data_IF_442453620538
#
_entry.id   IF_442453620538
#
_cell.length_a   1.000
_cell.length_b   1.000
_cell.length_c   1.000
_cell.angle_alpha   90.00
_cell.angle_beta   90.00
_cell.angle_gamma   90.00
#
_symmetry.space_group_name_H-M   'P 1'
#
loop_
_entity.id
_entity.type
_entity.pdbx_description
1 polymer ?
#
# COMPACT_ATOMS: atom_id res chain seq x y z
N UNK A 1 29.40 -6.55 28.02
CA UNK A 1 27.61 -6.41 27.82
C UNK A 1 27.36 -6.68 28.34
N UNK A 2 26.98 -5.96 29.25
CA UNK A 2 26.11 -6.71 31.05
C UNK A 2 24.84 -6.09 30.30
N UNK A 3 24.00 -8.13 30.66
CA UNK A 3 22.48 -7.99 30.42
C UNK A 3 21.99 -6.84 31.37
N UNK A 4 20.95 -6.01 31.31
CA UNK A 4 20.11 -4.69 31.82
C UNK A 4 18.88 -6.06 31.82
N UNK A 5 18.76 -6.56 33.03
CA UNK A 5 17.62 -7.28 33.68
C UNK A 5 16.34 -6.53 33.96
N UNK A 6 16.20 -5.36 33.60
CA UNK A 6 14.92 -4.45 33.51
C UNK A 6 14.01 -3.75 32.06
N UNK A 7 13.30 -4.33 31.89
CA UNK A 7 12.27 -4.46 30.30
C UNK A 7 11.60 -2.62 30.40
N UNK A 8 11.49 -2.37 31.94
CA UNK A 8 10.88 -1.03 31.97
C UNK A 8 12.05 -0.01 31.59
N UNK A 9 11.13 1.30 30.49
CA UNK A 9 11.39 2.29 30.56
C UNK A 9 10.82 2.92 31.34
N UNK A 10 12.18 4.02 32.42
CA UNK A 10 11.91 4.97 33.29
C UNK A 10 12.63 6.65 32.13
N UNK A 11 11.59 7.35 31.99
CA UNK A 11 12.08 8.27 31.58
C UNK A 11 13.07 9.26 32.67
N UNK A 12 12.84 9.12 33.82
CA UNK A 12 13.77 10.05 34.64
C UNK A 12 14.69 9.27 35.68
N UNK A 13 15.21 8.15 35.09
CA UNK A 13 16.23 7.84 35.93
C UNK A 13 17.62 8.26 35.58
N UNK A 14 18.29 8.74 36.26
CA UNK A 14 19.95 9.59 36.49
C UNK A 14 20.42 9.24 35.10
N UNK A 15 20.40 8.34 34.39
CA UNK A 15 20.71 7.91 33.22
C UNK A 15 19.92 8.18 31.87
N UNK A 16 18.33 9.11 31.84
CA UNK A 16 17.84 9.04 31.33
C UNK A 16 18.00 10.34 29.99
N UNK A 17 19.75 11.14 30.32
CA UNK A 17 20.00 12.38 29.96
C UNK A 17 19.53 11.43 28.39
N UNK A 18 19.65 12.71 27.66
CA UNK A 18 20.26 12.48 26.21
C UNK A 18 21.35 11.84 26.43
N UNK A 19 22.16 10.81 26.03
CA UNK A 19 23.10 10.47 25.76
C UNK A 19 23.55 11.32 24.26
N UNK A 20 24.39 12.16 24.49
CA UNK A 20 25.25 13.46 23.87
C UNK A 20 26.00 12.21 23.48
N UNK A 21 25.96 11.04 22.69
CA UNK A 21 27.00 10.38 21.72
C UNK A 21 27.40 10.97 21.09
N UNK A 22 28.66 11.52 20.61
CA UNK A 22 28.40 13.02 19.55
C UNK A 22 28.45 11.50 18.37
N UNK A 23 27.70 12.64 17.51
CA UNK A 23 27.08 12.09 16.04
C UNK A 23 28.09 11.05 15.77
N UNK A 24 28.12 9.79 15.61
CA UNK A 24 29.32 9.16 14.82
C UNK A 24 29.74 9.27 13.36
N UNK A 25 29.37 10.60 13.34
CA UNK A 25 29.04 11.14 11.39
C UNK A 25 30.08 12.19 10.93
N UNK A 26 31.39 12.18 10.54
CA UNK A 26 32.12 12.84 10.23
C UNK A 26 31.77 14.31 9.44
N UNK A 27 31.20 14.94 9.70
CA UNK A 27 30.36 15.94 8.93
C UNK A 27 31.17 17.10 7.91
N UNK A 28 32.80 16.89 8.52
CA UNK A 28 33.91 17.88 7.91
C UNK A 28 34.30 17.64 6.54
N UNK A 29 34.03 16.47 5.85
CA UNK A 29 34.44 15.65 4.84
C UNK A 29 33.15 15.51 3.53
N UNK A 30 32.01 16.61 3.92
CA UNK A 30 30.54 16.35 3.34
C UNK A 30 30.67 17.45 1.90
N UNK A 31 30.66 16.75 0.82
CA UNK A 31 30.38 18.20 -0.13
C UNK A 31 28.90 18.16 0.10
N UNK A 32 27.99 19.18 0.56
CA UNK A 32 27.13 19.38 0.99
C UNK A 32 26.15 20.17 -0.58
N UNK A 33 27.38 20.31 -1.64
CA UNK A 33 26.42 20.80 -3.14
C UNK A 33 26.47 19.53 -3.72
N UNK A 34 27.05 18.26 -3.55
CA UNK A 34 26.85 17.26 -4.05
C UNK A 34 25.46 16.19 -3.11
N UNK A 35 24.04 16.21 -3.71
CA UNK A 35 23.56 15.31 -3.16
C UNK A 35 23.72 14.11 -3.10
N UNK A 36 24.49 13.17 -3.77
CA UNK A 36 24.98 11.94 -3.69
C UNK A 36 26.44 11.92 -2.79
N UNK A 37 26.87 12.72 -2.08
CA UNK A 37 28.09 12.56 -0.68
C UNK A 37 27.07 12.62 0.28
N UNK A 38 25.97 13.67 0.42
CA UNK A 38 24.85 13.50 1.56
C UNK A 38 24.06 12.07 1.68
N UNK A 39 23.63 11.44 0.32
CA UNK A 39 23.05 10.33 0.32
C UNK A 39 23.94 9.12 0.82
N UNK A 40 25.27 9.29 0.49
CA UNK A 40 26.07 7.96 0.76
C UNK A 40 26.82 8.53 2.72
N UNK A 41 26.17 9.58 3.11
CA UNK A 41 26.10 9.41 4.57
C UNK A 41 25.22 9.03 5.14
N UNK A 42 24.06 9.39 4.72
CA UNK A 42 22.70 8.93 5.56
C UNK A 42 22.10 7.40 5.08
N UNK A 43 22.75 6.78 4.19
CA UNK A 43 22.66 5.48 3.70
C UNK A 43 23.69 4.17 5.25
N UNK A 44 24.17 4.95 5.38
CA UNK A 44 25.34 4.28 6.35
C UNK A 44 25.74 2.54 6.19
N UNK A 45 26.09 3.15 4.85
CA UNK A 45 26.97 1.92 4.09
C UNK A 45 25.48 0.85 3.11
N UNK A 46 24.74 1.42 3.38
CA UNK A 46 23.77 0.51 2.92
C UNK A 46 22.87 0.99 1.21
N UNK A 47 22.20 0.32 0.81
CA UNK A 47 22.00 0.66 -0.76
C UNK A 47 21.08 2.52 -0.78
N UNK A 48 21.68 3.05 -1.43
CA UNK A 48 21.39 4.41 -1.70
C UNK A 48 20.43 4.14 -2.84
N UNK A 49 19.34 5.03 -2.33
CA UNK A 49 18.11 5.61 -3.11
C UNK A 49 18.39 5.88 -4.34
N UNK A 50 17.97 5.26 -5.45
CA UNK A 50 18.03 5.74 -6.85
C UNK A 50 17.48 7.28 -6.72
N UNK A 51 18.71 7.91 -7.94
CA UNK A 51 18.20 9.10 -8.13
C UNK A 51 17.38 9.25 -9.34
N UNK A 52 16.33 9.86 -9.14
CA UNK A 52 15.85 9.92 -9.97
C UNK A 52 15.43 11.09 -10.84
N UNK A 53 15.08 11.71 -12.20
CA UNK A 53 14.73 12.75 -13.04
C UNK A 53 13.46 12.94 -13.11
N UNK A 54 13.28 14.45 -13.48
CA UNK A 54 11.95 14.06 -13.55
C UNK A 54 10.78 13.51 -14.86
N UNK A 55 11.79 13.84 -16.41
CA UNK A 55 11.44 13.00 -17.10
C UNK A 55 10.60 11.63 -16.97
N UNK A 56 11.76 10.76 -16.09
CA UNK A 56 11.88 9.53 -15.84
C UNK A 56 10.60 9.48 -14.79
N UNK A 57 10.34 10.08 -13.72
CA UNK A 57 8.53 9.95 -12.93
C UNK A 57 7.72 10.71 -14.09
N UNK A 58 7.87 11.31 -14.75
CA UNK A 58 6.80 11.75 -15.17
C UNK A 58 6.30 10.45 -16.39
N UNK A 59 7.15 10.29 -17.32
CA UNK A 59 7.09 8.53 -18.01
C UNK A 59 6.00 7.41 -17.07
N UNK A 60 6.94 7.49 -16.49
CA UNK A 60 6.70 6.40 -15.24
C UNK A 60 5.33 6.48 -14.74
N UNK A 61 4.45 7.74 -14.58
CA UNK A 61 3.47 8.24 -13.56
C UNK A 61 2.31 7.67 -14.59
N UNK A 62 2.80 8.41 -16.07
CA UNK A 62 1.55 8.42 -16.89
C UNK A 62 1.41 6.92 -17.51
N UNK A 63 2.54 5.92 -17.67
CA UNK A 63 2.35 4.47 -17.95
C UNK A 63 1.68 4.24 -17.01
N UNK A 64 1.91 4.42 -15.76
CA UNK A 64 0.56 3.23 -14.69
C UNK A 64 -0.53 4.18 -13.88
N UNK A 65 -0.77 5.11 -14.62
CA UNK A 65 -1.94 6.07 -14.47
C UNK A 65 -3.09 5.37 -15.14
N UNK A 66 -2.46 5.82 -16.54
CA UNK A 66 -2.90 4.82 -17.48
C UNK A 66 -3.79 3.39 -16.97
N UNK A 67 -2.48 2.41 -16.84
CA UNK A 67 -2.81 1.20 -16.23
C UNK A 67 -4.20 0.99 -14.93
N UNK A 68 -3.52 1.58 -14.16
CA UNK A 68 -4.78 1.96 -12.87
C UNK A 68 -5.87 2.02 -13.33
N UNK A 69 -6.23 3.41 -13.87
CA UNK A 69 -7.58 3.80 -14.16
C UNK A 69 -8.52 2.78 -14.97
N UNK A 70 -7.74 1.82 -15.96
CA UNK A 70 -8.04 1.12 -17.35
C UNK A 70 -8.55 -0.37 -16.33
N UNK A 71 -7.71 -0.49 -15.36
CA UNK A 71 -7.96 -1.92 -14.86
C UNK A 71 -9.31 -1.59 -13.34
N UNK A 72 -9.04 0.12 -13.15
CA UNK A 72 -10.17 0.36 -12.17
C UNK A 72 -11.45 0.53 -12.55
N UNK A 73 -11.47 1.36 -14.00
CA UNK A 73 -13.03 1.25 -14.98
C UNK A 73 -13.11 -0.28 -14.83
N UNK A 74 -12.35 -1.40 -15.61
CA UNK A 74 -13.01 -2.74 -15.77
C UNK A 74 -13.30 -3.49 -14.63
N UNK A 75 -12.82 -3.00 -13.40
CA UNK A 75 -12.98 -3.61 -12.12
C UNK A 75 -14.80 -3.02 -11.39
N UNK A 76 -14.75 -1.94 -11.64
CA UNK A 76 -15.94 -1.43 -11.55
C UNK A 76 -16.88 -1.94 -12.23
N UNK A 77 -16.59 -1.85 -13.86
CA UNK A 77 -17.46 -2.03 -14.82
C UNK A 77 -18.19 -3.84 -14.49
N UNK A 78 -17.32 -4.70 -14.21
CA UNK A 78 -17.81 -5.55 -14.01
C UNK A 78 -18.26 -5.98 -12.54
N UNK A 79 -18.26 -5.29 -11.62
CA UNK A 79 -18.52 -5.70 -9.92
C UNK A 79 -20.34 -4.84 -10.01
N UNK A 80 -20.39 -3.74 -10.86
CA UNK A 80 -21.33 -3.66 -11.13
C UNK A 80 -22.83 -3.66 -11.63
N UNK A 81 -22.11 -5.23 -12.44
CA UNK A 81 -23.11 -6.16 -13.38
C UNK A 81 -22.72 -7.66 -12.19
N UNK A 82 -22.19 -7.69 -11.48
CA UNK A 82 -21.83 -9.32 -11.38
C UNK A 82 -20.96 -9.24 -9.92
N UNK A 83 -20.89 -8.71 -8.97
CA UNK A 83 -20.84 -8.44 -7.69
C UNK A 83 -21.56 -10.13 -6.61
N UNK A 84 -22.90 -9.63 -7.05
CA UNK A 84 -23.89 -10.81 -6.37
C UNK A 84 -23.06 -11.94 -6.68
N UNK A 85 -22.80 -11.90 -8.02
CA UNK A 85 -22.73 -13.49 -8.72
C UNK A 85 -21.13 -13.76 -8.18
N UNK A 86 -20.13 -12.83 -8.67
CA UNK A 86 -18.57 -13.23 -7.75
C UNK A 86 -19.22 -14.01 -6.29
N UNK A 87 -19.52 -13.13 -5.39
CA UNK A 87 -19.60 -13.39 -3.86
C UNK A 87 -20.10 -14.57 -3.83
N UNK A 88 -21.58 -15.01 -4.11
CA UNK A 88 -22.01 -16.46 -4.47
C UNK A 88 -20.87 -17.67 -4.79
N UNK A 89 -20.64 -17.22 -6.34
CA UNK A 89 -19.60 -18.21 -6.31
C UNK A 89 -17.75 -18.79 -5.71
N UNK A 90 -17.65 -17.38 -5.22
CA UNK A 90 -16.35 -17.88 -4.34
C UNK A 90 -16.73 -18.21 -3.01
N UNK A 91 -17.68 -17.49 -2.22
CA UNK A 91 -17.78 -17.97 -1.13
C UNK A 91 -18.50 -19.66 -0.95
N UNK A 92 -18.96 -20.26 -1.82
CA UNK A 92 -19.14 -21.74 -2.36
C UNK A 92 -17.55 -22.51 -2.89
N UNK A 93 -16.64 -21.86 -3.01
CA UNK A 93 -15.26 -22.56 -3.52
C UNK A 93 -14.43 -22.59 -2.07
N UNK A 94 -13.97 -24.20 -2.27
CA UNK A 94 -13.62 -24.48 -1.16
C UNK A 94 -11.79 -24.25 -1.02
N UNK A 95 -11.11 -24.07 -0.38
CA UNK A 95 -9.63 -23.64 0.01
C UNK A 95 -8.56 -23.65 -1.47
N UNK A 96 -8.97 -24.82 -1.93
CA UNK A 96 -7.86 -25.90 -3.30
C UNK A 96 -8.41 -24.56 -4.16
N UNK A 97 -9.68 -24.82 -4.53
CA UNK A 97 -10.35 -24.03 -5.42
C UNK A 97 -10.04 -22.65 -5.59
N UNK A 98 -10.14 -21.71 -4.52
CA UNK A 98 -9.63 -20.31 -4.17
C UNK A 98 -8.22 -20.37 -4.97
N UNK A 99 -7.03 -21.67 -3.90
CA UNK A 99 -5.97 -21.07 -4.96
C UNK A 99 -5.24 -21.33 -6.09
N UNK A 100 -6.64 -22.07 -6.81
CA UNK A 100 -6.24 -22.10 -8.69
C UNK A 100 -6.77 -21.05 -9.25
N UNK A 101 -7.54 -20.31 -8.59
CA UNK A 101 -8.01 -18.91 -9.49
C UNK A 101 -6.96 -17.88 -8.59
N UNK A 102 -5.71 -17.44 -7.23
CA UNK A 102 -5.51 -16.30 -6.61
C UNK A 102 -3.60 -16.81 -7.20
N UNK A 103 -3.23 -18.16 -7.60
CA UNK A 103 -2.02 -18.63 -7.45
C UNK A 103 -1.48 -17.80 -9.21
N UNK A 104 -2.44 -18.41 -10.51
CA UNK A 104 -2.05 -18.24 -11.61
C UNK A 104 -2.28 -16.53 -11.74
N UNK A 105 -3.00 -16.01 -10.87
CA UNK A 105 -3.50 -14.00 -11.20
C UNK A 105 -2.56 -13.30 -10.16
N UNK A 106 -1.35 -14.45 -9.24
CA UNK A 106 -0.34 -13.70 -8.50
C UNK A 106 0.88 -14.70 -8.13
N UNK A 107 1.64 -15.11 -9.17
CA UNK A 107 2.48 -16.08 -8.90
C UNK A 107 3.57 -16.16 -7.67
N UNK A 108 3.63 -16.92 -7.08
CA UNK A 108 4.44 -17.11 -5.40
C UNK A 108 3.78 -16.02 -4.43
N UNK A 109 2.32 -16.05 -4.47
CA UNK A 109 1.75 -15.39 -3.59
C UNK A 109 2.24 -15.66 -2.40
N UNK A 110 2.39 -15.03 -1.12
CA UNK A 110 3.09 -15.48 -0.18
C UNK A 110 1.95 -16.68 1.03
N UNK A 111 2.48 -17.48 1.22
CA UNK A 111 1.59 -18.43 2.43
C UNK A 111 1.23 -18.12 3.46
N UNK A 112 1.66 -16.99 3.97
CA UNK A 112 1.01 -16.64 5.91
C UNK A 112 0.64 -15.20 5.43
N UNK A 113 -0.30 -14.73 6.60
CA UNK A 113 -0.51 -13.70 6.88
C UNK A 113 0.48 -12.97 7.29
N UNK A 114 0.80 -11.71 7.04
CA UNK A 114 2.19 -10.56 7.74
C UNK A 114 3.63 -11.38 6.93
N UNK A 115 3.51 -11.68 5.60
CA UNK A 115 4.26 -11.90 4.89
C UNK A 115 5.94 -11.21 5.22
N UNK A 116 5.95 -10.08 5.45
CA UNK A 116 6.79 -8.81 6.05
C UNK A 116 7.56 -8.87 7.10
N UNK A 117 6.79 -9.48 8.22
CA UNK A 117 7.03 -10.27 9.28
C UNK A 117 7.96 -11.24 9.57
N UNK A 118 7.41 -12.09 8.42
CA UNK A 118 8.24 -13.23 8.24
C UNK A 118 9.58 -13.25 7.32
N UNK A 119 9.53 -12.42 6.68
CA UNK A 119 10.60 -11.94 5.58
C UNK A 119 11.84 -11.34 6.67
N UNK A 120 11.51 -10.37 7.25
CA UNK A 120 12.32 -9.19 8.36
C UNK A 120 12.85 -10.70 9.42
N UNK A 121 12.46 -11.25 9.56
CA UNK A 121 13.42 -12.38 10.80
C UNK A 121 14.16 -13.39 10.12
N UNK A 122 13.62 -13.73 8.57
CA UNK A 122 14.54 -14.90 8.40
C UNK A 122 15.79 -13.55 7.34
N UNK A 123 15.63 -12.53 7.08
CA UNK A 123 16.96 -11.84 6.54
C UNK A 123 17.57 -10.65 7.86
N UNK A 124 18.74 -10.45 7.54
CA UNK A 124 19.64 -9.99 8.41
C UNK A 124 19.42 -8.38 7.80
N UNK A 125 19.86 -7.30 8.45
CA UNK A 125 19.70 -5.81 8.11
C UNK A 125 20.51 -5.90 7.38
N UNK A 126 21.92 -6.28 7.19
CA UNK A 126 23.28 -6.25 5.93
C UNK A 126 22.68 -6.77 4.88
N UNK A 127 21.70 -8.14 4.67
CA UNK A 127 21.02 -8.48 3.39
C UNK A 127 19.78 -7.75 2.96
N UNK A 128 18.49 -7.35 4.01
CA UNK A 128 17.86 -6.18 3.72
C UNK A 128 18.58 -5.07 2.78
N UNK A 129 19.12 -4.18 3.21
CA UNK A 129 19.44 -3.23 3.38
C UNK A 129 20.51 -3.00 1.32
N UNK A 130 20.78 -4.61 1.45
CA UNK A 130 22.07 -4.64 0.29
C UNK A 130 20.55 -5.05 -1.39
N UNK A 131 19.34 -5.39 -0.45
CA UNK A 131 18.26 -5.70 -1.50
C UNK A 131 17.49 -6.80 -1.27
N UNK A 132 16.83 -7.09 -0.68
CA UNK A 132 15.70 -8.15 0.16
C UNK A 132 15.14 -8.88 -1.05
N UNK A 133 15.31 -10.70 -1.08
CA UNK A 133 14.62 -11.12 -1.73
C UNK A 133 12.79 -11.26 -1.67
N UNK A 134 12.63 -10.69 -0.83
CA UNK A 134 11.08 -10.14 -0.11
C UNK A 134 10.39 -9.10 -0.51
N UNK A 135 10.97 -8.79 -1.63
CA UNK A 135 10.39 -7.24 -2.18
C UNK A 135 8.93 -6.98 -2.13
N UNK A 136 7.62 -8.05 -2.85
CA UNK A 136 6.78 -8.58 -3.11
C UNK A 136 6.03 -8.47 -1.59
N UNK A 137 6.74 -8.91 -0.22
CA UNK A 137 6.06 -9.44 0.98
C UNK A 137 5.86 -7.95 1.82
N UNK A 138 7.00 -6.91 1.66
CA UNK A 138 7.02 -6.12 2.08
C UNK A 138 6.11 -4.63 1.31
N UNK A 139 5.84 -5.23 0.14
CA UNK A 139 5.21 -4.40 -0.87
C UNK A 139 3.55 -3.99 -0.85
N UNK A 140 3.03 -5.79 -0.59
CA UNK A 140 1.81 -6.11 -0.52
C UNK A 140 1.51 -7.11 0.97
N UNK A 141 1.54 -6.89 1.95
CA UNK A 141 1.27 -7.46 3.28
C UNK A 141 0.45 -7.80 3.12
N UNK A 142 -0.92 -7.74 2.82
CA UNK A 142 -2.57 -8.24 3.13
C UNK A 142 -2.37 -9.24 1.43
N UNK A 143 -1.67 -9.03 0.83
CA UNK A 143 -1.93 -10.10 -0.61
C UNK A 143 -1.48 -11.51 -0.35
N UNK A 144 -1.91 -12.51 0.54
CA UNK A 144 -1.54 -13.86 0.58
C UNK A 144 -2.76 -14.77 0.84
N UNK A 145 -2.10 -16.01 0.59
CA UNK A 145 -2.72 -16.93 0.70
C UNK A 145 -4.04 -17.41 2.01
N UNK A 146 -2.99 -17.12 3.06
CA UNK A 146 -4.01 -17.27 4.68
C UNK A 146 -4.97 -16.32 4.69
N UNK A 147 -5.05 -15.05 3.77
CA UNK A 147 -6.03 -14.54 4.33
C UNK A 147 -7.34 -14.42 3.12
N UNK A 148 -6.35 -13.84 1.54
CA UNK A 148 -7.45 -14.58 0.77
C UNK A 148 -8.51 -15.65 0.73
N UNK A 149 -7.70 -16.82 1.00
CA UNK A 149 -8.61 -18.18 0.67
C UNK A 149 -9.52 -17.74 1.68
N UNK A 150 -9.56 -16.80 2.46
CA UNK A 150 -10.78 -16.62 3.92
C UNK A 150 -12.57 -16.57 2.82
N UNK A 151 -13.41 -16.90 2.62
CA UNK A 151 -14.70 -16.98 1.86
C UNK A 151 -14.52 -15.34 2.10
N UNK A 152 -14.85 -14.10 2.77
CA UNK A 152 -15.14 -12.74 2.69
C UNK A 152 -14.01 -11.91 2.62
N UNK A 153 -13.09 -12.29 2.31
CA UNK A 153 -11.51 -11.50 2.23
C UNK A 153 -11.58 -10.73 0.71
N UNK A 154 -11.87 -11.57 0.03
CA UNK A 154 -11.57 -11.30 -1.57
C UNK A 154 -12.58 -10.31 -2.21
N UNK A 155 -14.09 -11.04 -1.57
CA UNK A 155 -15.28 -9.83 -1.90
C UNK A 155 -15.00 -9.06 -1.76
N UNK A 156 -14.58 -8.36 -0.20
CA UNK A 156 -14.27 -7.11 0.50
C UNK A 156 -13.72 -6.57 -0.28
N UNK A 157 -12.20 -7.08 -0.50
CA UNK A 157 -10.92 -6.14 -1.25
C UNK A 157 -12.02 -5.78 -3.04
N UNK A 158 -12.16 -6.43 -3.35
CA UNK A 158 -12.96 -6.06 -4.51
C UNK A 158 -14.06 -5.31 -4.38
N UNK A 159 -14.88 -5.02 -3.24
CA UNK A 159 -15.95 -4.16 -3.30
C UNK A 159 -15.12 -2.86 -3.11
N UNK A 160 -14.32 -3.03 -1.83
CA UNK A 160 -13.68 -1.51 -1.63
C UNK A 160 -13.03 -0.81 -3.17
N UNK A 161 -12.07 -1.94 -3.56
CA UNK A 161 -11.63 -1.40 -4.41
C UNK A 161 -12.07 -0.75 -5.95
N UNK A 162 -13.39 -1.50 -6.10
CA UNK A 162 -14.06 -0.79 -6.76
C UNK A 162 -14.71 0.31 -6.87
N UNK A 163 -15.31 0.43 -5.98
CA UNK A 163 -16.34 1.66 -5.18
C UNK A 163 -15.73 3.11 -5.06
N UNK A 164 -14.23 2.83 -4.54
CA UNK A 164 -13.77 3.92 -4.34
C UNK A 164 -12.54 4.28 -5.78
N UNK A 165 -12.45 5.36 -5.69
CA UNK A 165 -11.37 6.04 -6.81
C UNK A 165 -10.06 5.44 -6.20
N UNK A 166 -9.29 5.44 -7.43
CA UNK A 166 -7.64 4.57 -6.30
C UNK A 166 -6.86 5.90 -5.25
N UNK A 167 -7.08 7.21 -5.85
CA UNK A 167 -6.43 8.06 -4.58
C UNK A 167 -6.74 7.89 -3.54
N UNK A 168 -8.19 7.29 -3.44
CA UNK A 168 -8.97 6.70 -1.56
C UNK A 168 -8.60 6.17 -0.97
N UNK A 169 -7.24 5.31 -1.76
CA UNK A 169 -5.98 4.60 -0.89
C UNK A 169 -4.75 4.90 -1.06
N UNK A 170 -4.14 6.60 -1.21
CA UNK A 170 -2.93 6.31 -1.58
C UNK A 170 -2.18 6.31 -0.52
N UNK A 171 -3.07 6.96 0.65
CA UNK A 171 -2.15 7.09 1.83
C UNK A 171 -2.43 5.34 2.44
N UNK A 172 -3.30 4.72 2.62
CA UNK A 172 -3.36 3.28 3.09
C UNK A 172 -2.46 2.13 2.38
N UNK A 173 -2.00 2.87 0.86
CA UNK A 173 -1.16 1.37 0.24
C UNK A 173 0.33 2.29 0.65
N UNK A 174 0.61 3.57 0.72
CA UNK A 174 1.61 3.84 1.33
C UNK A 174 1.57 3.28 2.63
N UNK A 175 1.27 3.11 3.25
CA UNK A 175 1.16 2.75 5.09
C UNK A 175 1.46 1.52 5.15
N UNK A 176 0.57 0.59 4.70
CA UNK A 176 0.72 -0.56 4.22
C UNK A 176 2.29 -1.33 3.81
N UNK A 177 3.16 -0.74 3.22
CA UNK A 177 4.21 -0.50 3.15
C UNK A 177 5.35 -0.18 4.18
N UNK A 178 5.11 0.72 4.94
CA UNK A 178 5.60 1.27 5.66
C UNK A 178 6.50 1.05 6.24
N UNK A 179 5.97 -0.49 7.01
CA UNK A 179 7.57 -1.25 7.24
C UNK A 179 8.68 -1.95 6.54
N UNK A 180 8.04 -2.10 5.35
CA UNK A 180 9.46 -2.41 4.32
C UNK A 180 10.45 -1.12 4.51
N UNK A 181 10.03 0.14 4.04
CA UNK A 181 10.27 1.52 3.81
C UNK A 181 11.49 2.20 5.41
N UNK A 182 10.80 1.69 6.48
CA UNK A 182 11.61 1.80 7.96
C UNK A 182 12.87 0.61 7.96
N UNK A 183 12.37 -0.53 7.78
CA UNK A 183 13.98 -1.45 7.86
C UNK A 183 14.36 -1.54 6.63
N UNK A 184 14.32 -0.48 5.98
CA UNK A 184 15.16 -0.50 4.59
C UNK A 184 15.22 -1.36 3.34
N UNK A 185 14.46 -2.60 3.10
CA UNK A 185 13.61 -3.40 2.42
C UNK A 185 13.13 -3.00 1.03
N UNK A 186 12.46 -1.72 1.13
CA UNK A 186 11.85 -1.01 0.13
C UNK A 186 12.46 0.23 0.52
N UNK A 187 13.18 0.48 -0.38
CA UNK A 187 14.06 2.22 -1.01
C UNK A 187 13.43 2.96 -1.77
N UNK A 188 12.63 3.69 -1.36
CA UNK A 188 11.86 4.87 -2.52
C UNK A 188 13.09 5.56 -3.22
N UNK A 189 12.92 5.79 -5.08
CA UNK A 189 13.87 6.51 -5.82
C UNK A 189 14.05 8.06 -4.63
N UNK A 190 14.89 8.68 -4.97
CA UNK A 190 14.68 10.31 -4.63
C UNK A 190 14.88 11.18 -5.81
N UNK A 191 13.72 11.73 -5.78
CA UNK A 191 13.86 13.01 -6.62
C UNK A 191 14.07 14.38 -5.45
N UNK A 192 14.86 15.32 -6.12
CA UNK A 192 14.78 16.66 -4.73
C UNK A 192 13.88 17.87 -5.39
N UNK A 193 13.24 18.47 -4.93
CA UNK A 193 12.52 19.85 -4.83
C UNK A 193 11.53 19.45 -5.64
N UNK A 194 10.62 18.11 -5.72
CA UNK A 194 9.12 18.22 -6.23
C UNK A 194 8.63 17.16 -5.43
N UNK A 195 7.27 17.48 -5.20
CA UNK A 195 5.84 17.20 -4.74
C UNK A 195 5.10 16.27 -5.54
N UNK A 196 4.54 15.06 -5.16
CA UNK A 196 3.77 14.24 -5.76
C UNK A 196 2.03 14.05 -5.27
N UNK A 197 1.54 14.41 -6.11
CA UNK A 197 -0.39 14.38 -5.71
C UNK A 197 -0.74 13.55 -6.33
N UNK A 198 -1.11 12.96 -4.80
CA UNK A 198 -2.28 11.45 -4.38
C UNK A 198 -3.12 11.33 -3.92
N UNK A 199 -3.01 12.60 -2.70
CA UNK A 199 -4.87 12.50 -1.78
C UNK A 199 -5.32 13.71 -2.92
N UNK A 200 -6.41 13.48 -3.05
CA UNK A 200 -7.56 13.91 -3.03
C UNK A 200 -7.55 15.20 -4.10
N UNK A 201 -6.76 14.55 -5.35
CA UNK A 201 -6.18 15.38 -6.82
C UNK A 201 -7.57 15.96 -7.16
N UNK A 202 -8.48 16.02 -7.09
CA UNK A 202 -9.65 16.38 -7.40
C UNK A 202 -10.07 16.30 -8.94
N UNK A 203 -9.60 15.72 -9.64
CA UNK A 203 -10.18 14.75 -11.25
C UNK A 203 -8.62 13.63 -11.12
N UNK A 204 -8.97 12.80 -12.13
CA UNK A 204 -8.11 12.17 -12.77
C UNK A 204 -6.98 12.56 -13.15
N UNK A 205 -7.21 13.95 -13.57
CA UNK A 205 -5.92 14.44 -14.44
C UNK A 205 -5.22 14.71 -13.55
N UNK A 206 -4.95 15.10 -12.34
CA UNK A 206 -4.43 15.53 -10.87
C UNK A 206 -3.63 14.73 -10.65
N UNK A 207 -4.15 13.11 -10.22
CA UNK A 207 -3.60 12.04 -10.30
C UNK A 207 -2.22 11.91 -10.75
N UNK A 208 -1.57 11.88 -9.72
CA UNK A 208 0.56 11.86 -9.91
C UNK A 208 0.89 12.89 -10.41
N UNK A 209 -0.12 14.19 -10.42
CA UNK A 209 0.80 15.65 -10.75
C UNK A 209 2.16 15.72 -9.77
N UNK A 210 3.19 16.39 -10.45
CA UNK A 210 4.36 16.63 -10.20
C UNK A 210 4.36 18.35 -9.99
N UNK A 211 4.47 18.79 -8.24
CA UNK A 211 4.57 19.80 -8.30
C UNK A 211 6.36 20.46 -8.05
N UNK A 212 6.67 21.61 -8.40
CA UNK A 212 8.11 21.74 -8.06
C UNK A 212 7.89 22.65 -7.20
N UNK A 213 8.75 22.81 -6.34
CA UNK A 213 9.11 23.54 -4.95
C UNK A 213 9.60 25.11 -5.46
N UNK A 214 9.97 25.34 -6.28
CA UNK A 214 10.68 26.21 -6.88
C UNK A 214 9.61 27.62 -7.37
N UNK A 215 9.61 28.38 -6.71
CA UNK A 215 8.37 29.79 -6.51
C UNK A 215 7.07 29.43 -6.17
N UNK A 216 6.95 27.97 -5.30
CA UNK A 216 5.95 27.64 -4.44
C UNK A 216 6.06 26.90 -3.09
N UNK A 217 6.83 27.39 -2.47
CA UNK A 217 6.91 26.64 -0.72
C UNK A 217 5.62 25.73 -0.65
N UNK A 218 4.65 26.19 -0.77
CA UNK A 218 2.97 25.45 -0.58
C UNK A 218 3.34 23.55 -0.47
N UNK A 219 4.07 23.94 -2.18
CA UNK A 219 4.57 22.58 -2.66
C UNK A 219 5.31 21.64 -1.89
N UNK A 220 6.62 22.28 -1.41
CA UNK A 220 7.54 22.08 -0.26
C UNK A 220 6.58 21.41 0.88
N UNK A 221 5.90 22.62 1.78
CA UNK A 221 4.41 21.96 2.72
C UNK A 221 4.44 21.31 3.12
N UNK A 222 3.60 20.46 1.81
CA UNK A 222 2.70 19.25 1.40
C UNK A 222 3.56 18.38 1.99
N UNK A 223 4.96 17.92 0.98
CA UNK A 223 5.45 17.07 1.34
C UNK A 223 5.68 16.86 2.90
N UNK A 224 6.38 18.11 3.09
CA UNK A 224 7.00 17.91 4.71
C UNK A 224 5.92 17.74 5.78
N UNK A 225 4.85 17.87 5.37
CA UNK A 225 3.91 18.09 6.46
C UNK A 225 2.65 16.58 6.17
N UNK A 226 3.77 15.53 5.36
CA UNK A 226 2.76 13.96 4.78
C UNK A 226 1.61 14.25 4.27
N UNK A 227 1.16 15.60 4.04
CA UNK A 227 -0.30 15.57 3.06
C UNK A 227 -0.20 15.44 1.32
N UNK A 228 0.71 14.88 1.20
CA UNK A 228 1.16 14.40 -0.12
C UNK A 228 2.74 13.59 -0.19
N UNK A 229 2.71 13.16 -1.21
CA UNK A 229 4.08 12.68 -1.08
C UNK A 229 5.59 12.71 -1.52
N UNK A 230 6.58 12.56 -1.33
CA UNK A 230 7.96 12.36 -2.07
C UNK A 230 7.87 11.62 -3.52
N UNK A 231 8.45 11.94 -4.48
CA UNK A 231 7.93 11.22 -5.61
C UNK A 231 8.36 10.05 -5.59
N UNK A 232 9.62 9.61 -4.94
CA UNK A 232 9.51 8.46 -5.16
C UNK A 232 8.90 7.22 -4.19
N UNK A 233 8.30 7.89 -3.08
CA UNK A 233 6.82 7.51 -2.49
C UNK A 233 6.03 7.27 -3.01
N UNK A 234 5.46 8.20 -3.86
CA UNK A 234 4.14 8.09 -5.05
C UNK A 234 4.44 6.81 -5.84
N UNK A 235 5.63 6.60 -6.39
CA UNK A 235 6.14 5.65 -7.19
C UNK A 235 5.50 4.66 -6.62
N UNK A 236 6.22 3.92 -5.82
CA UNK A 236 6.05 3.06 -4.72
C UNK A 236 3.99 2.79 -4.80
N UNK A 237 3.34 3.93 -4.17
CA UNK A 237 1.90 3.91 -4.03
C UNK A 237 1.29 3.49 -5.40
N UNK A 238 1.99 4.01 -6.56
CA UNK A 238 1.07 3.80 -8.42
C UNK A 238 1.84 2.27 -8.86
N UNK A 239 2.90 1.97 -8.05
CA UNK A 239 3.45 0.26 -8.72
C UNK A 239 2.42 -0.27 -7.53
N UNK A 240 2.28 -0.36 -6.57
CA UNK A 240 1.04 -1.51 -5.66
C UNK A 240 -0.27 -0.79 -5.97
N UNK A 241 -1.17 -0.24 -6.52
CA UNK A 241 -2.68 0.07 -7.02
C UNK A 241 -2.69 -0.70 -8.49
N UNK A 242 -1.30 -0.43 -9.27
CA UNK A 242 -1.65 -0.85 -10.97
C UNK A 242 -1.67 -2.34 -10.76
N UNK A 243 -0.81 -2.92 -10.13
CA UNK A 243 -0.13 -4.50 -9.87
C UNK A 243 -1.57 -5.30 -9.14
N UNK A 244 -2.12 -4.22 -7.74
CA UNK A 244 -3.44 -5.15 -7.02
C UNK A 244 -4.79 -4.97 -8.11
N UNK A 245 -4.84 -3.61 -8.85
CA UNK A 245 -5.89 -4.02 -9.70
C UNK A 245 -5.92 -4.68 -10.78
N UNK A 246 -4.90 -4.72 -11.36
CA UNK A 246 -4.88 -6.05 -12.44
C UNK A 246 -4.80 -7.83 -11.84
N UNK A 247 -4.34 -7.51 -10.83
CA UNK A 247 -4.85 -8.67 -10.02
C UNK A 247 -6.37 -9.18 -9.76
N UNK A 248 -6.81 -8.02 -9.15
CA UNK A 248 -8.47 -8.29 -8.81
C UNK A 248 -9.53 -8.47 -10.18
N UNK A 249 -8.88 -8.18 -11.11
CA UNK A 249 -9.69 -8.23 -12.65
C UNK A 249 -9.50 -9.22 -13.17
N UNK A 250 -7.88 -9.90 -13.19
CA UNK A 250 -8.35 -11.29 -13.45
C UNK A 250 -8.63 -12.58 -12.32
N UNK A 251 -8.75 -12.14 -11.03
CA UNK A 251 -9.54 -12.95 -10.05
C UNK A 251 -10.96 -12.74 -10.74
N UNK A 252 -12.07 -11.79 -10.84
CA UNK A 252 -13.03 -11.69 -11.04
C UNK A 252 -13.29 -12.40 -12.85
N UNK A 253 -12.55 -12.51 -13.76
CA UNK A 253 -12.14 -13.11 -14.84
C UNK A 253 -12.28 -14.57 -14.65
N UNK A 254 -11.32 -15.27 -13.44
CA UNK A 254 -11.44 -16.72 -13.18
C UNK A 254 -12.83 -16.95 -12.46
N UNK A 255 -13.53 -16.35 -11.77
CA UNK A 255 -14.53 -15.98 -11.22
C UNK A 255 -15.93 -16.69 -12.21
N UNK A 256 -15.59 -15.69 -13.06
CA UNK A 256 -16.74 -15.86 -14.06
C UNK A 256 -16.44 -16.24 -15.41
N UNK A 257 -15.40 -17.28 -15.42
CA UNK A 257 -14.87 -18.10 -16.49
C UNK A 257 -15.49 -18.50 -17.82
N UNK A 258 -17.15 -18.72 -17.40
CA UNK A 258 -17.64 -19.19 -18.07
C UNK A 258 -18.82 -17.71 -18.59
N UNK A 259 -18.83 -16.51 -18.56
CA UNK A 259 -19.33 -15.71 -18.86
C UNK A 259 -17.94 -14.87 -20.22
N UNK A 260 -18.37 -14.58 -21.10
CA UNK A 260 -17.72 -14.16 -22.39
C UNK A 260 -16.68 -12.77 -21.97
N UNK A 261 -15.89 -12.34 -22.59
CA UNK A 261 -14.68 -11.35 -21.83
C UNK A 261 -15.35 -10.20 -22.26
N UNK A 262 -16.02 -10.22 -23.72
CA UNK A 262 -16.39 -8.56 -23.81
C UNK A 262 -18.14 -8.29 -23.24
N UNK A 263 -18.52 -9.45 -22.59
CA UNK A 263 -20.17 -9.63 -22.05
C UNK A 263 -19.66 -9.28 -20.45
N UNK A 264 -18.31 -9.32 -19.87
CA UNK A 264 -18.14 -9.04 -18.32
C UNK A 264 -18.78 -7.76 -18.39
N UNK A 265 -18.01 -6.47 -19.08
CA UNK A 265 -18.29 -4.77 -19.20
C UNK A 265 -19.55 -4.50 -20.30
N UNK A 266 -19.99 -5.46 -21.33
CA UNK A 266 -20.73 -4.78 -21.79
C UNK A 266 -22.38 -4.48 -21.64
N UNK A 267 -23.11 -4.27 -22.42
CA UNK A 267 -24.56 -4.49 -22.02
C UNK A 267 -25.61 -5.30 -22.12
N UNK A 268 -24.63 -6.66 -22.30
CA UNK A 268 -25.58 -7.84 -21.77
C UNK A 268 -26.14 -8.24 -20.90
N UNK A 269 -25.51 -7.43 -19.47
CA UNK A 269 -25.67 -7.75 -18.25
C UNK A 269 -26.52 -6.49 -18.08
N UNK A 270 -27.34 -5.90 -17.06
CA UNK A 270 -28.07 -4.88 -16.43
C UNK A 270 -26.95 -4.88 -15.19
N UNK A 271 -26.79 -3.31 -14.96
CA UNK A 271 -26.56 -2.64 -14.02
C UNK A 271 -27.25 -3.32 -13.04
N UNK A 272 -26.17 -3.82 -11.64
CA UNK A 272 -27.17 -4.20 -10.64
C UNK A 272 -26.72 -3.57 -9.18
N UNK A 273 -28.19 -3.19 -8.27
CA UNK A 273 -27.87 -2.34 -7.02
C UNK A 273 -26.55 -3.31 -5.99
N UNK A 274 -25.78 -2.07 -5.51
CA UNK A 274 -24.74 -2.74 -4.45
C UNK A 274 -25.80 -4.19 -3.90
N UNK A 275 -24.91 -4.99 -3.40
CA UNK A 275 -25.16 -6.40 -2.80
C UNK A 275 -25.08 -5.68 -1.13
N UNK A 276 -26.04 -6.07 -0.21
CA UNK A 276 -25.74 -6.40 1.41
C UNK A 276 -25.54 -7.00 1.47
N UNK A 277 -24.00 -7.17 1.54
CA UNK A 277 -22.91 -7.88 2.13
C UNK A 277 -22.88 -7.37 3.87
N UNK A 278 -23.41 -8.33 4.90
CA UNK A 278 -23.22 -8.39 6.04
C UNK A 278 -21.77 -8.80 6.26
N UNK A 279 -20.79 -7.70 6.28
CA UNK A 279 -19.49 -7.82 6.63
C UNK A 279 -19.79 -7.26 8.48
N UNK A 280 -19.03 -7.89 9.06
CA UNK A 280 -18.93 -7.91 10.50
C UNK A 280 -20.30 -7.92 11.44
N UNK A 281 -21.08 -8.01 11.52
CA UNK A 281 -22.45 -8.24 12.35
C UNK A 281 -22.69 -8.94 13.41
N UNK A 282 -21.97 -10.02 13.50
CA UNK A 282 -22.52 -11.41 14.50
C UNK A 282 -21.47 -11.43 15.81
N UNK A 283 -20.45 -10.44 16.03
CA UNK A 283 -19.65 -10.96 16.95
C UNK A 283 -19.09 -9.90 18.34
N UNK A 284 -19.86 -9.99 19.68
CA UNK A 284 -19.45 -9.24 20.38
C UNK A 284 -18.10 -8.85 20.99
N UNK A 285 -17.90 -8.50 21.65
CA UNK A 285 -16.41 -8.38 22.42
C UNK A 285 -15.37 -8.44 21.97
N UNK A 286 -14.14 -8.54 22.45
CA UNK A 286 -13.31 -8.87 22.21
C UNK A 286 -12.78 -9.37 20.71
N UNK A 287 -13.66 -10.41 20.17
CA UNK A 287 -13.58 -10.97 18.97
C UNK A 287 -14.13 -10.21 17.62
N UNK A 288 -14.93 -9.25 18.19
CA UNK A 288 -15.14 -8.24 17.27
C UNK A 288 -14.11 -7.16 16.89
N UNK A 289 -12.81 -6.80 17.67
CA UNK A 289 -12.03 -6.03 17.70
C UNK A 289 -10.97 -6.92 16.84
N UNK A 290 -10.23 -8.49 17.04
CA UNK A 290 -9.62 -8.98 16.41
C UNK A 290 -10.29 -9.33 14.76
N UNK A 291 -11.05 -9.31 14.54
CA UNK A 291 -12.18 -9.42 13.12
C UNK A 291 -12.16 -7.80 12.05
N UNK A 292 -11.96 -7.54 13.17
CA UNK A 292 -11.96 -6.11 12.62
C UNK A 292 -10.94 -5.73 11.97
N UNK A 293 -9.48 -5.63 13.08
CA UNK A 293 -8.14 -6.20 12.66
C UNK A 293 -7.73 -6.46 11.58
N UNK A 294 -8.30 -7.88 11.23
CA UNK A 294 -7.68 -8.80 10.45
C UNK A 294 -8.54 -8.11 8.78
N UNK A 295 -9.47 -7.82 9.05
CA UNK A 295 -10.52 -7.13 7.95
C UNK A 295 -10.41 -5.77 7.30
N UNK A 296 -9.77 -4.75 8.17
CA UNK A 296 -9.26 -3.71 8.11
C UNK A 296 -8.23 -3.54 7.09
N UNK A 297 -7.36 -4.42 6.58
CA UNK A 297 -6.69 -3.81 5.22
C UNK A 297 -7.51 -4.44 3.65
N UNK A 298 -8.43 -4.54 3.97
CA UNK A 298 -9.08 -5.13 2.90
C UNK A 298 -10.63 -4.47 2.74
N UNK A 299 -11.08 -3.04 3.74
CA UNK A 299 -12.06 -2.45 3.55
C UNK A 299 -11.39 -0.76 3.43
N UNK A 300 -12.29 -0.28 2.88
CA UNK A 300 -12.33 1.38 2.90
C UNK A 300 -11.50 1.88 3.45
N UNK A 301 -10.57 2.90 3.35
CA UNK A 301 -9.89 3.72 4.46
C UNK A 301 -10.52 4.29 5.51
N UNK A 302 -10.62 4.39 7.03
CA UNK A 302 -11.09 4.94 7.79
C UNK A 302 -11.51 6.39 7.32
N UNK A 303 -12.24 7.32 7.21
CA UNK A 303 -12.64 8.90 6.98
C UNK A 303 -12.94 9.34 8.03
N UNK A 304 -12.63 10.33 8.65
CA UNK A 304 -12.99 11.04 9.82
C UNK A 304 -14.20 11.79 9.71
N UNK A 305 -15.32 11.43 10.18
CA UNK A 305 -16.76 11.93 10.32
C UNK A 305 -16.89 12.99 11.36
N UNK A 306 -16.69 14.21 10.68
CA UNK A 306 -16.74 15.07 11.97
C UNK A 306 -18.03 15.16 12.02
N UNK A 307 -19.19 14.75 11.27
CA UNK A 307 -20.71 14.71 12.08
C UNK A 307 -20.95 14.10 12.70
N UNK A 308 -20.53 12.91 12.46
CA UNK A 308 -20.23 11.76 13.73
C UNK A 308 -20.01 11.81 14.98
N UNK A 309 -18.79 12.65 15.05
CA UNK A 309 -18.13 13.41 15.83
C UNK A 309 -18.74 14.60 17.12
N UNK A 310 -19.48 15.48 16.27
CA UNK A 310 -20.72 16.32 16.30
C UNK A 310 -21.77 15.71 17.54
N UNK A 311 -22.34 14.65 16.89
CA UNK A 311 -23.16 14.29 17.42
C UNK A 311 -22.80 13.22 18.84
N UNK A 312 -21.87 12.95 19.45
CA UNK A 312 -21.39 12.23 20.41
C UNK A 312 -20.79 13.70 21.37
N UNK A 313 -20.80 15.09 21.08
CA UNK A 313 -21.17 16.00 21.91
C UNK A 313 -22.07 16.70 22.27
#
# INVERSE_FOLDING_TARGET
MEIRNNLYFDPFAENAGYDSDPCPVDLKGIDWSDPSSFMKLMSDGGRIPEKLSPDKILKQTQQRKSSIFNSYDTLRDILDRHELTIWKRWSKKSRQQRFAILLPAWPNMPESHRPDFKAFRVESKKQREAGTRFRSHFFWPHVNQEDLCKPKILPMLLNARARRPPWAFAAADREAMQFGCVTKALVPGFLNLYTMVLNNPGSRDGYAELLTWEGDFNAMNLATSRKEFLPGEGLLVLEAQDKLLEFLVDCCRKILCDIPGDDLIGDTFPIQPEPEMKFGVDVAGFASLAVMTEEAPYRPPAILDLGKLEELL
#
